data_IF_414593234746
#
_entry.id   IF_414593234746
#
_cell.length_a   1.000
_cell.length_b   1.000
_cell.length_c   1.000
_cell.angle_alpha   90.00
_cell.angle_beta   90.00
_cell.angle_gamma   90.00
#
_symmetry.space_group_name_H-M   'P 1'
#
loop_
_entity.id
_entity.type
_entity.pdbx_description
1 polymer ?
#
# COMPACT_ATOMS: atom_id res chain seq x y z
N UNK A 1 -34.53 22.35 -40.63
CA UNK A 1 -33.76 21.97 -39.67
C UNK A 1 -34.15 22.86 -38.59
N UNK A 2 -34.56 22.37 -37.45
CA UNK A 2 -35.27 22.81 -36.52
C UNK A 2 -33.76 23.17 -35.37
N UNK A 3 -34.27 24.86 -35.34
CA UNK A 3 -33.42 25.49 -34.09
C UNK A 3 -33.04 24.54 -32.83
N UNK A 4 -34.37 24.18 -32.33
CA UNK A 4 -33.94 22.91 -31.33
C UNK A 4 -33.22 21.85 -31.53
N UNK A 5 -32.79 21.32 -32.68
CA UNK A 5 -32.26 20.03 -32.69
C UNK A 5 -30.38 20.83 -32.92
N UNK A 6 -30.06 22.03 -33.07
CA UNK A 6 -29.05 22.42 -33.00
C UNK A 6 -28.53 22.84 -31.65
N UNK A 7 -29.45 23.33 -30.70
CA UNK A 7 -29.18 23.60 -29.65
C UNK A 7 -28.77 22.17 -28.60
N UNK A 8 -29.42 21.31 -28.80
CA UNK A 8 -29.58 19.94 -28.38
C UNK A 8 -28.04 19.36 -28.80
N UNK A 9 -27.64 19.18 -30.12
CA UNK A 9 -26.16 19.20 -30.36
C UNK A 9 -25.05 19.60 -29.66
N UNK A 10 -25.59 20.98 -29.76
CA UNK A 10 -24.67 21.78 -29.00
C UNK A 10 -23.75 21.49 -27.12
N UNK A 11 -25.45 21.18 -26.83
CA UNK A 11 -25.33 20.72 -25.41
C UNK A 11 -24.84 19.09 -25.11
N UNK A 12 -24.89 18.31 -26.10
CA UNK A 12 -24.81 17.30 -25.88
C UNK A 12 -22.80 17.06 -26.31
N UNK A 13 -22.44 17.77 -27.08
CA UNK A 13 -21.08 17.99 -27.71
C UNK A 13 -20.12 18.46 -26.29
N UNK A 14 -20.97 19.46 -25.41
CA UNK A 14 -19.79 19.90 -24.01
C UNK A 14 -19.91 18.75 -23.02
N UNK A 15 -21.20 18.32 -23.10
CA UNK A 15 -21.34 16.88 -22.11
C UNK A 15 -20.28 15.73 -22.41
N UNK A 16 -20.06 15.53 -23.82
CA UNK A 16 -19.61 14.43 -24.19
C UNK A 16 -17.81 14.89 -23.63
N UNK A 17 -17.46 15.91 -23.92
CA UNK A 17 -16.31 16.20 -23.58
C UNK A 17 -15.83 16.55 -22.37
N UNK A 18 -16.68 16.83 -20.80
CA UNK A 18 -16.00 16.65 -20.15
C UNK A 18 -16.48 15.14 -19.23
N UNK A 19 -17.13 14.95 -20.00
CA UNK A 19 -16.80 12.86 -19.53
C UNK A 19 -16.23 12.44 -20.09
N UNK A 20 -15.19 12.54 -21.37
CA UNK A 20 -14.06 12.22 -21.89
C UNK A 20 -13.14 12.95 -21.17
N UNK A 21 -12.76 13.92 -20.62
CA UNK A 21 -11.57 14.39 -19.96
C UNK A 21 -11.92 14.04 -18.59
N UNK A 22 -12.98 13.09 -17.94
CA UNK A 22 -12.81 12.70 -16.44
C UNK A 22 -12.63 11.44 -16.78
N UNK A 23 -13.42 10.37 -17.44
CA UNK A 23 -13.39 9.14 -17.34
C UNK A 23 -11.96 8.38 -17.85
N UNK A 24 -11.31 9.00 -18.84
CA UNK A 24 -10.02 8.78 -19.23
C UNK A 24 -9.00 8.82 -17.67
N UNK A 25 -8.86 9.55 -17.15
CA UNK A 25 -8.52 9.61 -15.91
C UNK A 25 -8.67 9.24 -14.69
N UNK A 26 -10.13 8.89 -14.63
CA UNK A 26 -10.51 7.46 -13.50
C UNK A 26 -10.20 6.79 -14.04
N UNK A 27 -10.39 6.05 -14.96
CA UNK A 27 -9.84 4.24 -15.54
C UNK A 27 -8.21 4.09 -15.12
N UNK A 28 -7.16 5.56 -15.21
CA UNK A 28 -6.15 5.21 -15.57
C UNK A 28 -5.79 5.34 -13.65
N UNK A 29 -6.91 5.71 -12.83
CA UNK A 29 -6.30 6.22 -11.25
C UNK A 29 -6.89 4.69 -11.22
N UNK A 30 -7.81 4.33 -11.59
CA UNK A 30 -8.65 2.80 -11.02
C UNK A 30 -7.69 1.93 -10.95
N UNK A 31 -6.09 1.66 -12.53
CA UNK A 31 -5.66 1.11 -12.41
C UNK A 31 -4.72 1.04 -11.63
N UNK A 32 -4.31 2.06 -11.43
CA UNK A 32 -2.95 2.69 -10.35
C UNK A 32 -3.17 1.95 -8.61
N UNK A 33 -5.03 2.17 -8.48
CA UNK A 33 -5.26 2.02 -7.12
C UNK A 33 -5.35 0.06 -7.23
N UNK A 34 -5.83 0.00 -8.04
CA UNK A 34 -5.80 -1.58 -8.13
C UNK A 34 -4.31 -2.77 -7.58
N UNK A 35 -3.03 -1.76 -8.16
CA UNK A 35 -1.71 -2.32 -8.65
C UNK A 35 -1.54 -1.66 -7.07
N UNK A 36 -2.13 -0.95 -6.51
CA UNK A 36 -1.60 -0.20 -5.29
C UNK A 36 -1.57 -1.13 -4.15
N UNK A 37 -2.86 -1.58 -4.55
CA UNK A 37 -3.91 -2.95 -3.30
C UNK A 37 -2.79 -4.18 -3.32
N UNK A 38 -2.28 -4.90 -4.33
CA UNK A 38 -2.14 -5.57 -4.81
C UNK A 38 -0.52 -5.47 -4.07
N UNK A 39 0.20 -4.48 -4.63
CA UNK A 39 1.48 -4.18 -4.08
C UNK A 39 1.73 -4.55 -2.06
N UNK A 40 0.06 -3.33 -1.86
CA UNK A 40 0.56 -3.39 -0.42
C UNK A 40 0.33 -4.48 0.46
N UNK A 41 -0.37 -5.61 -0.19
CA UNK A 41 -1.05 -7.20 0.57
C UNK A 41 0.29 -7.71 0.06
N UNK A 42 1.05 -7.88 -0.97
CA UNK A 42 1.91 -8.87 -1.43
C UNK A 42 2.92 -8.19 -0.30
N UNK A 43 3.17 -6.73 -0.14
CA UNK A 43 4.19 -6.30 0.91
C UNK A 43 3.97 -6.77 2.30
N UNK A 44 2.85 -6.35 2.82
CA UNK A 44 2.07 -6.76 3.95
C UNK A 44 2.68 -8.00 4.37
N UNK A 45 2.39 -9.07 3.22
CA UNK A 45 2.64 -10.54 3.60
C UNK A 45 4.31 -10.98 3.68
N UNK A 46 4.87 -10.16 3.09
CA UNK A 46 6.44 -10.23 3.17
C UNK A 46 7.02 -9.78 4.30
N UNK A 47 6.45 -8.70 5.02
CA UNK A 47 6.59 -8.13 6.35
C UNK A 47 6.37 -9.58 7.18
N UNK A 48 5.15 -10.12 7.47
CA UNK A 48 5.03 -11.19 7.80
C UNK A 48 5.66 -12.16 8.54
N UNK A 49 6.36 -12.60 6.83
CA UNK A 49 6.56 -13.64 7.14
C UNK A 49 8.57 -13.63 7.42
N UNK A 50 9.01 -12.18 6.50
CA UNK A 50 10.77 -11.73 7.39
C UNK A 50 10.13 -12.08 8.59
N UNK A 51 9.06 -11.34 9.72
CA UNK A 51 8.94 -10.96 11.16
C UNK A 51 9.02 -12.84 11.74
N UNK A 52 8.02 -13.58 10.75
CA UNK A 52 8.35 -15.19 11.53
C UNK A 52 9.69 -15.92 10.77
N UNK A 53 10.01 -15.88 10.44
CA UNK A 53 11.47 -16.05 9.82
C UNK A 53 12.68 -15.52 10.68
N UNK A 54 12.59 -14.01 11.19
CA UNK A 54 13.65 -13.21 12.33
C UNK A 54 13.69 -13.99 13.62
N UNK A 55 11.77 -14.34 14.00
CA UNK A 55 11.13 -14.77 15.16
C UNK A 55 11.89 -16.19 15.36
N UNK A 56 11.71 -17.17 14.12
CA UNK A 56 12.49 -18.44 14.24
C UNK A 56 14.12 -18.47 14.08
N UNK A 57 14.99 -17.67 13.75
CA UNK A 57 16.26 -17.55 13.89
C UNK A 57 16.99 -17.58 15.34
N UNK A 58 15.44 -16.71 15.81
CA UNK A 58 16.34 -16.37 17.30
C UNK A 58 15.86 -17.07 18.41
N UNK A 59 15.14 -18.13 17.77
CA UNK A 59 14.23 -19.31 18.69
C UNK A 59 15.23 -20.65 18.70
N UNK A 60 15.54 -20.89 16.67
CA UNK A 60 16.46 -22.16 16.50
C UNK A 60 17.73 -21.97 16.81
N UNK A 61 18.67 -20.65 16.15
CA UNK A 61 19.84 -20.48 16.45
C UNK A 61 20.38 -20.06 18.38
N UNK A 62 19.31 -19.44 18.66
CA UNK A 62 19.80 -19.06 19.97
C UNK A 62 19.14 -20.43 21.39
N UNK A 63 18.67 -21.89 20.93
CA UNK A 63 18.18 -22.76 20.92
C UNK A 63 18.13 -22.75 22.62
N UNK A 64 19.06 -23.21 23.76
CA UNK A 64 19.00 -22.74 25.24
C UNK A 64 18.85 -21.81 25.53
N UNK A 65 19.72 -20.79 25.27
CA UNK A 65 20.41 -19.12 25.52
C UNK A 65 18.35 -18.66 26.40
N UNK A 66 17.53 -18.66 25.31
CA UNK A 66 16.26 -18.13 26.10
C UNK A 66 14.85 -19.12 26.43
N UNK A 67 15.37 -20.06 26.78
CA UNK A 67 15.04 -21.17 27.96
C UNK A 67 14.37 -20.41 29.58
N UNK A 68 13.41 -20.73 30.10
CA UNK A 68 12.84 -20.23 31.10
C UNK A 68 11.95 -18.58 31.17
N UNK A 69 12.65 -18.11 31.77
CA UNK A 69 12.31 -16.66 32.49
C UNK A 69 12.82 -15.56 31.20
N UNK A 70 13.27 -16.39 30.50
CA UNK A 70 14.02 -15.33 28.93
C UNK A 70 12.71 -14.97 27.44
N UNK A 71 12.16 -16.44 27.70
CA UNK A 71 11.29 -16.68 26.58
C UNK A 71 10.54 -16.01 25.57
N UNK A 72 10.13 -14.51 26.73
CA UNK A 72 9.95 -13.29 25.83
C UNK A 72 10.23 -12.66 25.26
N UNK A 73 11.77 -12.65 25.61
CA UNK A 73 12.89 -11.91 25.24
C UNK A 73 12.78 -12.41 23.61
N UNK A 74 12.52 -13.20 22.63
CA UNK A 74 12.63 -13.60 21.22
C UNK A 74 11.29 -12.09 20.73
N UNK A 75 10.18 -12.74 21.21
CA UNK A 75 9.16 -11.54 20.79
C UNK A 75 9.22 -10.17 20.98
N UNK A 76 9.48 -9.42 21.89
CA UNK A 76 10.52 -8.15 22.04
C UNK A 76 11.36 -7.96 20.97
N UNK A 77 12.16 -8.78 20.55
CA UNK A 77 13.15 -8.42 19.89
C UNK A 77 12.69 -8.23 18.67
N UNK A 78 11.72 -9.32 17.91
CA UNK A 78 11.01 -9.14 17.03
C UNK A 78 10.17 -8.16 17.12
N UNK A 79 9.56 -7.45 17.95
CA UNK A 79 8.63 -6.11 17.94
C UNK A 79 9.31 -4.73 17.57
N UNK A 80 10.77 -4.58 18.43
CA UNK A 80 11.53 -3.68 18.18
C UNK A 80 11.79 -3.66 16.54
N UNK A 81 12.13 -5.00 16.13
CA UNK A 81 12.69 -4.62 15.09
C UNK A 81 11.44 -4.30 13.77
N UNK A 82 10.46 -4.56 13.90
CA UNK A 82 9.43 -4.24 13.19
C UNK A 82 8.73 -2.75 13.59
N UNK A 83 8.68 -2.38 14.82
CA UNK A 83 8.90 -0.78 14.81
C UNK A 83 9.80 0.02 14.14
N UNK A 84 11.16 -0.57 14.59
CA UNK A 84 11.90 0.19 13.34
C UNK A 84 11.82 0.21 11.99
N UNK A 85 11.24 -0.21 11.58
CA UNK A 85 11.12 -0.84 10.20
C UNK A 85 10.22 0.22 9.87
N UNK A 86 9.09 -0.03 11.10
CA UNK A 86 7.85 0.89 10.72
C UNK A 86 8.03 2.56 10.71
N UNK A 87 8.76 2.68 11.16
CA UNK A 87 9.58 4.20 12.08
C UNK A 87 10.90 4.46 10.62
N UNK A 88 10.96 3.79 9.94
CA UNK A 88 11.72 3.88 8.43
C UNK A 88 11.11 4.46 7.43
N UNK A 89 10.03 3.46 7.59
CA UNK A 89 9.10 3.46 6.18
C UNK A 89 8.76 4.54 6.54
N UNK A 90 7.92 5.47 7.54
CA UNK A 90 7.09 6.52 7.52
C UNK A 90 7.91 7.70 7.63
N UNK A 91 9.16 7.49 7.80
CA UNK A 91 10.37 8.68 7.25
C UNK A 91 10.66 8.74 6.22
N UNK A 92 10.65 7.74 5.31
CA UNK A 92 10.73 7.74 3.76
C UNK A 92 9.63 8.24 3.16
N UNK A 93 8.18 7.81 3.38
CA UNK A 93 7.14 8.61 2.88
C UNK A 93 7.28 9.86 3.00
N UNK A 94 7.83 10.94 4.35
CA UNK A 94 7.50 11.77 4.12
C UNK A 94 9.05 12.49 2.81
N UNK A 95 9.63 12.04 2.95
CA UNK A 95 10.96 12.58 2.46
C UNK A 95 10.62 12.94 0.92
N UNK A 96 9.88 12.71 0.02
CA UNK A 96 9.25 12.86 -0.99
C UNK A 96 8.36 13.69 -1.43
N UNK A 97 8.09 14.68 -0.27
CA UNK A 97 7.21 15.82 -0.42
C UNK A 97 8.00 17.16 -0.71
N UNK A 98 9.22 17.43 -0.87
CA UNK A 98 9.97 18.20 -0.83
C UNK A 98 11.23 18.25 -2.09
#
# INVERSE_FOLDING_TARGET
MSQRDGVKSAVSTSLQYVKQETIDPAKRLGGLLAWGLIASILTAFGFVLVALGLLRLLQDETGSAFQGHLNWLPYLITLVVVVVVLAVTLKRIGKRGR
#
